data_IF_536668844240
#
_entry.id   IF_536668844240
#
_cell.length_a   1.000
_cell.length_b   1.000
_cell.length_c   1.000
_cell.angle_alpha   90.00
_cell.angle_beta   90.00
_cell.angle_gamma   90.00
#
_symmetry.space_group_name_H-M   'P 1'
#
loop_
_entity.id
_entity.type
_entity.pdbx_description
1 polymer ?
#
# COMPACT_ATOMS: atom_id res chain seq x y z
N UNK A 1 -53.11 15.12 8.44
CA UNK A 1 -52.15 13.68 8.62
C UNK A 1 -51.08 14.30 8.00
N UNK A 2 -49.59 14.71 8.68
CA UNK A 2 -48.70 15.36 8.23
C UNK A 2 -47.83 13.57 8.12
N UNK A 3 -47.21 13.37 7.38
CA UNK A 3 -46.01 12.25 7.26
C UNK A 3 -44.80 12.86 7.48
N UNK A 4 -44.02 12.28 8.16
CA UNK A 4 -42.89 13.21 8.63
C UNK A 4 -42.00 11.94 8.37
N UNK A 5 -41.22 12.63 6.77
CA UNK A 5 -40.37 11.02 6.73
C UNK A 5 -38.62 12.04 7.69
N UNK A 6 -38.51 10.90 8.46
CA UNK A 6 -37.09 11.10 8.28
C UNK A 6 -35.92 11.19 7.99
N UNK A 7 -35.43 12.17 8.01
CA UNK A 7 -34.19 11.87 6.72
C UNK A 7 -33.41 11.02 7.41
N UNK A 8 -33.06 10.10 7.47
CA UNK A 8 -31.60 8.95 7.83
C UNK A 8 -30.18 10.29 6.98
N UNK A 9 -29.88 10.79 7.67
CA UNK A 9 -28.47 11.03 7.58
C UNK A 9 -27.70 10.22 7.63
N UNK A 10 -26.89 9.18 6.72
CA UNK A 10 -26.21 8.26 6.47
C UNK A 10 -24.81 9.10 6.81
N UNK A 11 -24.81 8.70 8.29
CA UNK A 11 -22.96 9.77 8.66
C UNK A 11 -22.07 8.48 8.34
N UNK A 12 -21.34 8.79 6.73
CA UNK A 12 -20.72 7.85 6.36
C UNK A 12 -19.48 8.82 6.82
N UNK A 13 -19.10 8.12 7.74
CA UNK A 13 -17.66 8.58 8.43
C UNK A 13 -16.68 8.47 7.34
N UNK A 14 -16.27 9.55 7.01
CA UNK A 14 -15.40 9.68 5.86
C UNK A 14 -13.94 9.58 6.98
N UNK A 15 -13.31 8.39 7.49
CA UNK A 15 -12.05 7.79 7.84
C UNK A 15 -11.07 8.28 6.86
N UNK A 16 -10.86 9.78 7.48
CA UNK A 16 -9.88 10.34 6.72
C UNK A 16 -9.01 9.33 6.24
N UNK A 17 -8.36 9.73 5.40
CA UNK A 17 -6.64 9.16 4.50
C UNK A 17 -5.89 10.14 5.04
N UNK A 18 -4.75 9.79 5.94
CA UNK A 18 -3.99 10.37 6.26
C UNK A 18 -3.01 10.12 6.20
N UNK A 19 -2.20 11.33 5.55
CA UNK A 19 -0.65 11.18 5.19
C UNK A 19 0.28 11.37 6.03
N UNK A 20 1.44 10.55 6.29
CA UNK A 20 2.49 10.72 7.13
C UNK A 20 3.13 11.79 7.23
N UNK A 21 2.69 12.69 6.56
CA UNK A 21 3.78 14.27 6.28
C UNK A 21 3.15 15.57 6.93
N UNK A 22 3.16 16.18 6.97
CA UNK A 22 2.57 17.55 7.69
C UNK A 22 2.14 17.48 9.34
N UNK A 23 2.02 18.56 9.51
CA UNK A 23 2.00 19.67 10.52
C UNK A 23 0.83 18.95 11.74
N UNK A 24 -0.14 18.17 11.30
CA UNK A 24 -1.50 17.84 12.72
C UNK A 24 -1.37 16.39 12.40
N UNK A 25 0.06 15.49 12.18
CA UNK A 25 -0.03 14.17 12.44
C UNK A 25 -0.07 13.40 13.41
N UNK A 26 -0.59 12.80 13.76
CA UNK A 26 -0.64 12.16 15.12
C UNK A 26 0.78 11.12 15.24
N UNK A 27 1.68 11.54 16.10
CA UNK A 27 2.84 11.81 16.40
C UNK A 27 3.26 9.70 16.25
N UNK A 28 2.28 8.92 16.62
CA UNK A 28 2.50 7.51 16.84
C UNK A 28 2.15 6.98 15.74
N UNK A 29 1.36 7.94 14.85
CA UNK A 29 1.33 7.24 13.37
C UNK A 29 2.22 7.58 12.27
N UNK A 30 2.92 9.04 12.88
CA UNK A 30 4.28 8.98 11.81
C UNK A 30 5.63 7.66 12.19
N UNK A 31 5.05 7.52 13.93
CA UNK A 31 6.62 6.65 14.43
C UNK A 31 6.24 5.80 13.62
N UNK A 32 4.96 4.93 13.67
CA UNK A 32 4.64 3.59 13.10
C UNK A 32 5.02 3.13 11.88
N UNK A 33 5.18 3.82 10.44
CA UNK A 33 5.73 3.78 9.52
C UNK A 33 7.13 4.02 9.71
N UNK A 34 8.07 5.31 10.17
CA UNK A 34 9.78 4.82 10.53
C UNK A 34 9.71 3.52 10.94
N UNK A 35 9.37 2.60 11.90
CA UNK A 35 9.35 1.85 12.53
C UNK A 35 9.38 0.39 11.40
N UNK A 36 8.20 0.52 10.85
CA UNK A 36 7.98 -0.30 9.66
C UNK A 36 9.28 -0.39 8.74
N UNK A 37 9.93 1.33 7.96
CA UNK A 37 10.82 1.38 7.41
C UNK A 37 11.92 0.84 7.75
N UNK A 38 12.13 0.78 9.08
CA UNK A 38 13.27 0.31 9.65
C UNK A 38 13.23 -1.22 9.97
N UNK A 39 12.40 -1.89 9.64
CA UNK A 39 12.50 -3.43 9.71
C UNK A 39 12.54 -3.79 8.53
N UNK A 40 12.42 -3.16 7.25
CA UNK A 40 12.22 -2.99 6.09
C UNK A 40 14.08 -3.36 5.51
N UNK A 41 14.87 -1.88 6.35
CA UNK A 41 16.10 -1.44 6.26
C UNK A 41 16.70 -3.22 6.97
N UNK A 42 16.45 -3.42 7.85
CA UNK A 42 17.11 -4.94 8.21
C UNK A 42 16.82 -5.88 7.15
N UNK A 43 15.86 -6.17 6.84
CA UNK A 43 15.56 -7.27 5.62
C UNK A 43 16.35 -7.22 4.39
N UNK A 44 16.15 -5.88 4.12
CA UNK A 44 17.17 -4.99 2.93
C UNK A 44 18.51 -5.18 2.95
N UNK A 45 18.92 -5.18 3.93
CA UNK A 45 20.85 -4.96 4.52
C UNK A 45 21.29 -6.34 3.82
N UNK A 46 20.06 -7.20 4.45
CA UNK A 46 20.66 -8.75 4.48
C UNK A 46 20.69 -9.30 3.05
N UNK A 47 19.58 -8.86 1.95
CA UNK A 47 18.97 -9.27 1.02
C UNK A 47 18.87 -8.64 0.20
N UNK A 48 19.45 -7.75 -0.51
CA UNK A 48 19.34 -6.62 -1.91
C UNK A 48 17.73 -6.25 -2.32
N UNK A 49 16.70 -6.00 -1.00
CA UNK A 49 15.60 -5.99 -1.23
C UNK A 49 15.34 -4.70 -1.64
N UNK A 50 14.80 -4.56 -3.23
CA UNK A 50 14.21 -3.17 -3.87
C UNK A 50 12.55 -3.09 -4.06
N UNK A 51 12.12 -4.58 -3.97
CA UNK A 51 11.00 -4.23 -4.66
C UNK A 51 9.74 -5.57 -4.35
N UNK A 52 8.96 -4.59 -3.57
CA UNK A 52 7.78 -5.55 -2.84
C UNK A 52 6.35 -5.54 -3.31
N UNK A 53 6.09 -6.09 -3.35
CA UNK A 53 4.42 -5.77 -3.34
C UNK A 53 3.44 -5.49 -1.70
N UNK A 54 2.61 -4.65 -1.82
CA UNK A 54 2.03 -4.15 -1.13
C UNK A 54 0.25 -5.13 -1.24
N UNK A 55 -0.31 -5.89 -0.14
CA UNK A 55 -1.43 -6.64 -0.64
C UNK A 55 -1.93 -6.87 0.66
N UNK A 56 -3.36 -7.46 0.60
CA UNK A 56 -4.38 -8.11 1.79
C UNK A 56 -4.96 -8.91 1.37
N UNK A 57 -5.51 -9.25 2.37
CA UNK A 57 -6.61 -10.43 2.73
C UNK A 57 -8.01 -10.19 2.31
N UNK A 58 -8.44 -9.56 2.04
CA UNK A 58 -9.89 -8.83 1.51
C UNK A 58 -10.08 -6.95 1.20
N UNK A 59 -10.83 -6.48 0.72
CA UNK A 59 -10.53 -5.09 0.36
C UNK A 59 -10.67 -4.48 2.13
N UNK A 60 -10.26 -2.75 2.20
CA UNK A 60 -10.70 -2.15 3.15
C UNK A 60 -9.44 -2.59 4.54
N UNK A 61 -8.25 -3.30 4.19
CA UNK A 61 -7.51 -3.33 4.99
C UNK A 61 -5.99 -2.85 5.06
N UNK A 62 -6.51 -1.59 4.46
CA UNK A 62 -5.53 -0.52 4.58
C UNK A 62 -4.17 -0.66 3.44
N UNK A 63 -3.89 -1.43 2.48
CA UNK A 63 -2.91 -1.56 1.54
C UNK A 63 -2.58 -0.66 1.07
N UNK A 64 -2.85 0.63 0.31
CA UNK A 64 -2.89 1.32 -0.64
C UNK A 64 -2.34 2.79 -0.02
N UNK A 65 -3.41 2.85 1.26
CA UNK A 65 -2.38 3.74 2.55
C UNK A 65 -1.30 3.33 2.80
N UNK A 66 -1.01 2.16 3.55
CA UNK A 66 0.00 1.47 4.21
C UNK A 66 1.31 2.04 2.64
N UNK A 67 1.47 1.38 1.39
CA UNK A 67 1.98 1.85 0.38
C UNK A 67 2.36 3.08 0.39
N UNK A 68 1.76 4.58 0.28
CA UNK A 68 1.50 5.59 0.20
C UNK A 68 2.71 5.92 1.39
N UNK A 69 2.28 6.00 2.81
CA UNK A 69 3.08 6.39 3.87
C UNK A 69 4.65 5.49 4.16
N UNK A 70 4.52 4.70 3.87
CA UNK A 70 6.18 3.51 3.87
C UNK A 70 6.54 4.36 2.87
N UNK A 71 6.21 4.75 1.52
CA UNK A 71 6.66 5.39 0.68
C UNK A 71 7.50 7.06 1.36
N UNK A 72 6.41 7.26 1.58
CA UNK A 72 6.53 8.91 2.24
C UNK A 72 7.80 8.94 3.00
N UNK A 73 7.96 7.86 4.15
CA UNK A 73 8.71 7.63 5.27
C UNK A 73 10.21 6.89 5.09
N UNK A 74 10.56 6.44 3.58
CA UNK A 74 11.43 5.92 2.90
C UNK A 74 11.90 7.02 1.89
N UNK A 75 11.01 7.83 1.42
CA UNK A 75 11.82 8.74 1.13
C UNK A 75 12.62 9.95 2.41
N UNK A 76 11.59 10.51 3.29
CA UNK A 76 12.46 11.17 4.29
C UNK A 76 13.85 10.34 4.83
N UNK A 77 13.99 9.19 4.19
CA UNK A 77 15.30 8.50 4.73
C UNK A 77 16.51 8.81 3.55
N UNK A 78 15.97 9.19 2.86
CA UNK A 78 16.83 9.80 1.48
C UNK A 78 16.61 8.80 0.20
N UNK A 79 16.00 7.92 0.29
CA UNK A 79 15.86 6.90 -0.84
C UNK A 79 14.44 7.18 -1.93
N UNK A 80 15.36 6.95 -2.90
CA UNK A 80 14.29 7.27 -4.61
C UNK A 80 13.31 6.24 -4.24
N UNK A 81 11.73 6.72 -4.23
CA UNK A 81 11.02 5.70 -4.26
C UNK A 81 9.72 5.85 -5.25
N UNK A 82 9.20 4.59 -6.07
CA UNK A 82 8.02 4.79 -6.86
C UNK A 82 6.88 4.11 -5.86
N UNK A 83 5.49 4.63 -5.89
CA UNK A 83 4.74 3.73 -5.72
C UNK A 83 3.52 3.23 -7.47
N UNK A 84 3.33 2.15 -7.18
CA UNK A 84 3.06 1.75 -8.66
C UNK A 84 1.57 0.95 -7.93
N UNK A 85 0.52 1.68 -8.98
CA UNK A 85 -0.97 1.40 -8.41
C UNK A 85 -0.98 0.14 -9.44
N UNK A 86 -1.36 -1.11 -9.26
CA UNK A 86 -1.33 -2.47 -9.91
C UNK A 86 -2.79 -2.95 -9.51
N UNK A 87 -3.75 -2.48 -9.08
CA UNK A 87 -5.11 -3.12 -8.95
C UNK A 87 -5.71 -2.23 -10.19
N UNK A 88 -5.71 -2.38 -11.03
CA UNK A 88 -5.90 -1.96 -12.34
C UNK A 88 -7.67 -2.38 -12.22
N UNK A 89 -7.89 -3.14 -11.27
CA UNK A 89 -9.62 -3.49 -11.53
C UNK A 89 -10.60 -2.41 -10.35
N UNK A 90 -9.33 -1.86 -9.37
CA UNK A 90 -10.06 -0.94 -8.48
C UNK A 90 -9.11 0.12 -7.97
N UNK A 91 -8.55 1.06 -8.62
CA UNK A 91 -7.32 1.45 -8.92
C UNK A 91 -7.66 2.46 -7.69
N UNK A 92 -6.85 2.83 -6.30
CA UNK A 92 -7.13 3.73 -5.50
C UNK A 92 -5.83 4.89 -4.77
N UNK A 93 -4.99 4.72 -5.74
CA UNK A 93 -4.28 5.81 -5.30
C UNK A 93 -4.80 7.57 -5.75
N UNK A 94 -5.00 7.63 -7.18
CA UNK A 94 -5.58 8.91 -7.55
C UNK A 94 -6.61 9.53 -6.41
N UNK A 95 -7.45 8.48 -5.51
CA UNK A 95 -8.46 9.33 -4.57
C UNK A 95 -7.26 9.42 -3.41
N UNK A 96 -6.70 8.76 -2.86
CA UNK A 96 -5.79 8.92 -2.09
C UNK A 96 -4.67 10.18 -2.06
N UNK A 97 -4.34 10.59 -3.31
CA UNK A 97 -3.68 11.06 -3.53
C UNK A 97 -4.10 12.88 -4.27
N UNK A 98 -5.28 12.73 -4.19
CA UNK A 98 -6.32 13.69 -4.73
C UNK A 98 -6.41 14.04 -6.08
N UNK A 99 -5.79 12.96 -7.28
CA UNK A 99 -4.96 13.61 -8.25
C UNK A 99 -6.71 13.29 -9.32
N UNK A 100 -6.87 14.08 -10.45
CA UNK A 100 -7.94 14.01 -11.44
C UNK A 100 -8.17 12.78 -11.78
N UNK A 101 -8.81 12.76 -12.90
CA UNK A 101 -9.04 11.37 -13.81
C UNK A 101 -8.13 11.14 -14.71
N UNK A 102 -7.41 12.21 -15.66
CA UNK A 102 -6.86 11.95 -16.76
C UNK A 102 -5.35 11.69 -17.17
N UNK A 103 -4.77 11.13 -15.84
CA UNK A 103 -3.08 10.47 -15.94
C UNK A 103 -3.48 9.51 -16.73
N UNK A 104 -1.55 9.98 -17.32
CA UNK A 104 -1.42 8.44 -17.91
C UNK A 104 -0.84 7.36 -16.95
N UNK A 105 -1.14 6.25 -17.08
CA UNK A 105 -0.64 5.10 -15.51
C UNK A 105 -0.07 4.09 -16.75
N UNK A 106 -0.13 3.18 -15.54
CA UNK A 106 0.62 1.36 -16.24
C UNK A 106 -0.55 0.68 -16.89
N UNK A 107 -1.73 0.66 -17.41
CA UNK A 107 -2.30 -0.03 -18.59
C UNK A 107 -1.65 1.06 -19.80
N UNK A 108 -1.60 2.85 -19.68
CA UNK A 108 -1.35 3.24 -21.15
C UNK A 108 0.13 2.31 -21.32
N UNK A 109 1.30 2.57 -20.60
CA UNK A 109 2.61 2.04 -20.58
C UNK A 109 2.40 0.51 -21.12
N UNK A 110 1.62 -0.16 -20.60
CA UNK A 110 1.46 -1.44 -20.82
C UNK A 110 0.76 -2.06 -22.08
N UNK A 111 -0.13 -0.92 -23.03
CA UNK A 111 -0.17 -0.63 -24.21
C UNK A 111 0.74 0.07 -25.67
N UNK A 112 1.84 0.57 -25.09
CA UNK A 112 2.13 1.44 -25.68
C UNK A 112 1.67 2.87 -25.91
N UNK A 113 0.74 2.64 -25.23
CA UNK A 113 0.03 4.59 -25.56
C UNK A 113 0.97 5.51 -24.51
N UNK A 114 1.76 5.64 -23.81
CA UNK A 114 2.61 5.96 -22.88
C UNK A 114 4.25 5.96 -22.64
N UNK A 115 4.82 6.36 -22.47
CA UNK A 115 6.37 5.63 -21.77
C UNK A 115 6.62 6.36 -20.42
N UNK A 116 7.30 5.67 -19.54
CA UNK A 116 7.15 5.48 -17.96
C UNK A 116 7.29 6.97 -18.30
N UNK A 117 8.58 8.13 -18.33
CA UNK A 117 8.58 9.13 -17.79
C UNK A 117 7.33 10.34 -18.41
N UNK A 118 6.00 10.09 -19.35
CA UNK A 118 5.64 10.51 -19.47
C UNK A 118 3.92 10.40 -18.28
N UNK A 119 4.20 9.07 -17.92
CA UNK A 119 3.32 8.71 -17.00
C UNK A 119 3.55 8.35 -15.51
N UNK A 120 4.81 9.13 -14.95
CA UNK A 120 5.58 8.77 -13.78
C UNK A 120 5.07 10.35 -13.33
N UNK A 121 4.44 10.50 -12.14
CA UNK A 121 3.49 11.64 -11.31
C UNK A 121 4.83 12.02 -9.78
N UNK A 122 5.46 12.90 -10.06
CA UNK A 122 6.25 13.37 -8.87
C UNK A 122 5.38 14.50 -7.81
N UNK A 123 5.68 13.67 -6.81
CA UNK A 123 4.98 14.89 -5.55
C UNK A 123 6.69 15.18 -4.56
N UNK A 124 6.81 16.65 -5.13
CA UNK A 124 8.10 17.10 -4.45
C UNK A 124 7.41 17.57 -3.13
N UNK A 125 6.45 17.60 -2.30
CA UNK A 125 5.87 17.56 -1.29
C UNK A 125 6.03 16.30 -0.28
N UNK A 126 6.24 15.67 -1.09
CA UNK A 126 6.16 14.20 -0.26
C UNK A 126 7.83 13.52 -0.37
N UNK A 127 8.11 14.07 -1.40
CA UNK A 127 9.48 13.11 -2.08
C UNK A 127 9.17 11.79 -2.75
N UNK A 128 8.39 11.29 -3.10
CA UNK A 128 8.21 10.55 -3.84
C UNK A 128 7.22 10.32 -5.32
N UNK A 129 7.79 9.38 -5.85
CA UNK A 129 6.92 9.31 -7.69
C UNK A 129 5.75 8.35 -7.35
N UNK A 130 4.87 8.26 -8.23
CA UNK A 130 3.95 7.69 -8.22
C UNK A 130 3.34 7.12 -9.05
N UNK A 131 3.04 5.97 -9.84
CA UNK A 131 2.67 5.57 -11.30
C UNK A 131 0.99 4.85 -11.02
N UNK A 132 0.24 5.62 -11.36
CA UNK A 132 -1.25 5.43 -11.68
C UNK A 132 -1.42 4.09 -12.30
N UNK A 133 -2.82 3.80 -11.81
CA UNK A 133 -3.11 2.77 -12.77
C UNK A 133 -3.33 3.13 -14.37
N UNK A 134 -4.05 4.23 -14.38
CA UNK A 134 -4.80 4.21 -16.07
C UNK A 134 -5.87 3.90 -15.97
N UNK A 135 -6.50 3.59 -17.32
CA UNK A 135 -7.71 3.53 -17.19
C UNK A 135 -8.07 2.31 -17.28
N UNK A 136 -9.25 1.71 -16.48
CA UNK A 136 -8.92 -0.08 -16.63
C UNK A 136 -9.84 -0.70 -17.34
N UNK A 137 -8.65 -2.09 -17.78
CA UNK A 137 -8.76 -2.18 -19.00
C UNK A 137 -9.67 -4.00 -18.50
N UNK A 138 -9.72 -4.19 -19.61
CA UNK A 138 -10.60 -5.65 -19.63
C UNK A 138 -10.19 -6.85 -19.19
N UNK A 139 -9.06 -6.70 -19.30
CA UNK A 139 -7.88 -7.95 -18.95
C UNK A 139 -6.76 -7.64 -17.63
N UNK A 140 -7.30 -7.22 -17.24
CA UNK A 140 -6.24 -6.93 -15.69
C UNK A 140 -5.04 -7.64 -15.37
N UNK A 141 -5.64 -9.21 -15.04
CA UNK A 141 -4.35 -10.30 -14.70
C UNK A 141 -3.22 -10.80 -16.25
N UNK A 142 -3.99 -10.44 -17.59
CA UNK A 142 -3.14 -10.73 -18.42
C UNK A 142 -2.02 -10.16 -19.07
N UNK A 143 -2.65 -8.64 -18.33
CA UNK A 143 -1.38 -7.30 -18.60
C UNK A 143 -0.59 -7.72 -17.54
N UNK A 144 -1.32 -7.28 -16.55
CA UNK A 144 0.20 -7.91 -15.37
C UNK A 144 0.99 -9.33 -15.40
N UNK A 145 0.31 -9.72 -16.54
CA UNK A 145 1.59 -10.84 -16.37
C UNK A 145 2.46 -11.19 -17.90
N UNK A 146 2.32 -10.22 -18.90
CA UNK A 146 2.81 -9.77 -19.81
C UNK A 146 4.02 -9.29 -19.87
N UNK A 147 4.73 -9.15 -21.29
CA UNK A 147 6.19 -8.87 -20.81
C UNK A 147 6.56 -7.03 -21.07
N UNK A 148 5.60 -6.28 -21.34
CA UNK A 148 5.73 -5.04 -20.78
C UNK A 148 5.67 -4.70 -19.11
N UNK A 149 5.11 -5.26 -18.66
CA UNK A 149 4.83 -5.74 -17.42
C UNK A 149 6.16 -6.27 -16.52
N UNK A 150 7.38 -6.83 -17.04
CA UNK A 150 8.33 -7.24 -16.94
C UNK A 150 9.44 -6.09 -16.97
N UNK A 151 9.61 -5.93 -18.49
CA UNK A 151 10.11 -4.37 -18.59
C UNK A 151 9.66 -3.16 -17.87
N UNK A 152 8.57 -2.71 -17.54
CA UNK A 152 8.11 -1.96 -16.82
C UNK A 152 8.85 -2.06 -15.26
N UNK A 153 8.56 -3.31 -14.50
CA UNK A 153 9.10 -3.32 -13.31
C UNK A 153 11.03 -3.36 -13.29
N UNK A 154 11.69 -4.09 -14.20
CA UNK A 154 13.01 -3.47 -14.98
C UNK A 154 13.75 -2.34 -14.89
N UNK A 155 12.70 -1.78 -15.30
CA UNK A 155 13.24 -0.06 -15.59
C UNK A 155 12.91 0.39 -14.28
N UNK A 156 11.47 0.28 -13.33
CA UNK A 156 11.64 1.06 -11.91
C UNK A 156 12.68 0.57 -11.00
N UNK A 157 13.32 -0.74 -11.00
CA UNK A 157 14.00 -1.28 -10.29
C UNK A 157 15.53 -0.67 -10.51
N UNK A 158 15.98 -0.42 -11.54
CA UNK A 158 17.34 0.02 -12.07
C UNK A 158 16.51 1.74 -12.07
N UNK A 159 15.90 2.29 -11.40
CA UNK A 159 15.74 3.87 -11.51
C UNK A 159 15.72 4.23 -10.18
N UNK A 160 15.55 3.39 -9.38
CA UNK A 160 14.62 3.67 -7.84
C UNK A 160 15.37 2.44 -6.74
N UNK A 161 15.36 3.33 -5.55
CA UNK A 161 15.92 2.89 -4.87
C UNK A 161 14.64 1.75 -3.86
N UNK A 162 13.49 1.82 -4.12
CA UNK A 162 12.49 1.15 -3.93
C UNK A 162 11.53 1.20 -4.61
N UNK A 163 10.51 0.09 -5.09
CA UNK A 163 9.38 -0.05 -5.90
C UNK A 163 8.47 -0.51 -5.28
N UNK A 164 7.39 0.11 -4.97
CA UNK A 164 6.36 -0.66 -4.00
C UNK A 164 4.77 -0.41 -5.00
N UNK A 165 4.65 -2.24 -5.40
CA UNK A 165 3.48 -2.31 -5.91
C UNK A 165 2.58 -2.51 -5.24
N UNK A 166 0.95 -1.45 -5.39
CA UNK A 166 0.01 -1.74 -4.45
C UNK A 166 -0.75 -2.49 -5.09
N UNK A 167 -1.19 -3.74 -4.69
CA UNK A 167 -1.76 -4.49 -5.65
C UNK A 167 -3.48 -5.51 -4.89
N UNK A 168 -4.34 -5.41 -5.45
CA UNK A 168 -5.59 -5.95 -5.14
C UNK A 168 -5.58 -6.80 -4.17
N UNK A 169 -6.35 -7.47 -3.29
CA UNK A 169 -6.56 -8.25 -2.41
C UNK A 169 -6.16 -10.15 -3.03
N UNK A 170 -5.70 -10.35 -2.47
CA UNK A 170 -5.26 -11.78 -2.58
C UNK A 170 -6.74 -12.88 -2.67
N UNK A 171 -7.13 -12.92 -1.50
CA UNK A 171 -8.44 -13.87 -1.69
C UNK A 171 -9.72 -13.50 -3.11
N UNK A 172 -9.32 -12.51 -3.32
CA UNK A 172 -10.47 -12.11 -4.52
C UNK A 172 -10.01 -12.19 -5.74
N UNK A 173 -8.37 -11.94 -6.16
CA UNK A 173 -8.00 -11.89 -7.61
C UNK A 173 -6.79 -12.99 -7.27
N UNK A 174 -5.81 -13.08 -8.54
CA UNK A 174 -4.93 -13.67 -8.65
C UNK A 174 -3.65 -12.73 -8.91
N UNK A 175 -4.25 -11.42 -9.09
CA UNK A 175 -3.07 -10.55 -9.46
C UNK A 175 -1.73 -10.19 -8.69
N UNK A 176 -2.11 -9.95 -7.14
CA UNK A 176 -0.67 -9.93 -6.62
C UNK A 176 0.11 -11.37 -6.62
N UNK A 177 -0.41 -12.30 -6.60
CA UNK A 177 0.38 -13.93 -6.97
C UNK A 177 1.31 -13.33 -8.37
N UNK A 178 0.74 -12.96 -8.89
CA UNK A 178 1.31 -12.85 -10.82
C UNK A 178 2.34 -12.07 -10.07
N UNK A 179 1.79 -10.32 -9.64
CA UNK A 179 2.58 -9.45 -9.33
C UNK A 179 4.38 -9.90 -8.71
N UNK A 180 3.76 -10.94 -7.37
CA UNK A 180 5.01 -11.69 -6.72
C UNK A 180 5.99 -12.20 -7.70
N UNK A 181 6.03 -12.19 -8.54
CA UNK A 181 7.24 -13.02 -9.65
C UNK A 181 7.87 -11.77 -10.10
N UNK A 182 7.99 -10.55 -9.91
CA UNK A 182 8.86 -9.50 -10.23
C UNK A 182 9.13 -8.62 -8.90
N UNK A 183 8.52 -9.22 -7.64
CA UNK A 183 9.32 -8.61 -6.48
C UNK A 183 9.92 -10.06 -5.91
N UNK A 184 10.79 -8.92 -4.69
CA UNK A 184 11.68 -9.62 -3.48
C UNK A 184 10.88 -10.32 -2.68
N UNK A 185 9.07 -9.71 -2.66
CA UNK A 185 8.82 -10.50 -1.62
C UNK A 185 7.60 -9.68 -1.59
N UNK A 186 6.29 -9.78 -0.44
CA UNK A 186 5.66 -9.29 0.03
C UNK A 186 5.29 -8.94 1.54
N UNK A 187 4.83 -7.52 1.39
CA UNK A 187 3.97 -7.22 2.63
C UNK A 187 2.66 -7.22 2.95
N UNK A 188 1.98 -7.93 3.98
CA UNK A 188 0.58 -8.47 3.83
C UNK A 188 0.05 -7.29 5.06
N UNK A 189 -0.94 -6.23 4.36
CA UNK A 189 -1.50 -5.75 5.44
C UNK A 189 -3.14 -6.87 5.97
N UNK A 190 -2.68 -6.17 7.23
CA UNK A 190 -4.00 -7.08 8.05
C UNK A 190 -4.80 -5.72 8.98
N UNK A 191 -5.97 -5.84 8.74
CA UNK A 191 -7.08 -4.85 9.62
C UNK A 191 -7.21 -5.64 11.27
N UNK A 192 -6.93 -4.94 12.14
CA UNK A 192 -7.46 -5.53 13.37
C UNK A 192 -9.06 -5.85 13.27
N UNK A 193 -9.13 -6.86 13.77
CA UNK A 193 -10.63 -6.87 14.25
C UNK A 193 -11.84 -6.89 13.33
N UNK A 194 -10.83 -7.41 11.54
CA UNK A 194 -12.09 -7.07 10.60
C UNK A 194 -12.29 -8.18 9.29
N UNK A 195 -10.87 -9.01 9.28
CA UNK A 195 -10.76 -10.24 8.78
C UNK A 195 -10.86 -11.22 9.21
N UNK A 196 -11.54 -12.39 8.94
CA UNK A 196 -11.54 -13.73 9.85
C UNK A 196 -9.74 -14.25 9.81
N UNK A 197 -9.59 -14.82 10.88
CA UNK A 197 -7.67 -15.57 10.80
C UNK A 197 -7.57 -16.34 9.74
N UNK A 198 -8.35 -17.16 9.04
CA UNK A 198 -8.87 -18.08 8.01
C UNK A 198 -8.54 -17.90 7.22
N UNK A 199 -8.84 -16.64 6.78
CA UNK A 199 -8.76 -15.66 5.52
C UNK A 199 -7.58 -15.19 5.22
N UNK A 200 -7.04 -14.78 6.18
CA UNK A 200 -5.91 -14.12 6.68
C UNK A 200 -4.91 -15.57 6.03
N UNK A 201 -4.56 -16.36 7.02
CA UNK A 201 -3.88 -17.75 6.55
C UNK A 201 -4.37 -18.37 5.31
N UNK A 202 -5.39 -17.95 4.77
CA UNK A 202 -5.04 -18.65 3.20
C UNK A 202 -4.90 -17.30 2.46
N UNK A 203 -4.84 -16.74 2.14
CA UNK A 203 -4.44 -15.30 1.64
C UNK A 203 -2.28 -15.57 1.72
N UNK A 204 -1.61 -16.01 2.80
CA UNK A 204 -0.53 -15.95 3.09
C UNK A 204 -0.16 -17.59 2.20
N UNK A 205 -0.61 -18.56 2.32
CA UNK A 205 -0.73 -20.14 1.86
C UNK A 205 -1.12 -19.83 0.32
N UNK A 206 -1.64 -18.96 -0.29
CA UNK A 206 -1.87 -18.78 -1.44
C UNK A 206 -0.50 -17.69 -2.27
N UNK A 207 0.04 -16.82 -1.66
CA UNK A 207 1.37 -16.48 -2.11
C UNK A 207 2.56 -17.13 -1.67
N UNK A 208 2.33 -17.81 -0.69
CA UNK A 208 3.79 -18.79 -0.42
C UNK A 208 3.63 -20.36 -1.53
N UNK A 209 2.17 -20.78 -1.75
CA UNK A 209 2.39 -21.95 -2.98
C UNK A 209 3.09 -21.09 -4.52
N UNK A 210 2.86 -19.94 -4.85
CA UNK A 210 3.47 -19.48 -5.90
C UNK A 210 4.90 -19.03 -5.57
N UNK A 211 5.75 -19.29 -4.79
CA UNK A 211 6.95 -19.16 -3.91
C UNK A 211 6.82 -17.39 -3.98
N UNK A 212 6.23 -16.78 -3.54
CA UNK A 212 6.13 -14.95 -3.34
C UNK A 212 6.40 -15.39 -1.58
N UNK A 213 7.78 -15.03 -1.35
CA UNK A 213 8.10 -14.65 0.36
C UNK A 213 7.62 -13.66 0.78
N UNK A 214 7.06 -14.04 2.11
CA UNK A 214 6.23 -13.03 2.91
C UNK A 214 7.06 -12.45 3.60
N UNK A 215 7.47 -11.15 3.22
CA UNK A 215 8.56 -10.10 4.47
C UNK A 215 7.76 -9.53 5.64
N UNK A 216 6.75 -9.75 5.61
CA UNK A 216 6.45 -9.27 7.00
C UNK A 216 4.13 -8.97 7.42
N UNK A 217 4.22 -8.66 8.40
CA UNK A 217 2.88 -8.24 8.10
C UNK A 217 2.48 -7.29 8.86
N UNK A 218 1.68 -5.75 8.51
CA UNK A 218 1.52 -4.85 9.18
C UNK A 218 0.11 -4.56 9.37
N UNK A 219 -0.37 -4.89 10.77
CA UNK A 219 -1.55 -4.69 11.36
C UNK A 219 -1.67 -3.19 11.13
N UNK A 220 -3.15 -3.27 10.91
CA UNK A 220 -3.44 -1.70 10.58
C UNK A 220 -4.84 -1.63 11.27
N UNK A 221 -5.51 -0.27 11.58
CA UNK A 221 -6.62 0.16 12.29
C UNK A 221 -6.50 -0.44 13.72
N UNK A 222 -5.14 -0.73 14.20
CA UNK A 222 -5.30 -0.77 15.72
C UNK A 222 -5.80 -0.13 16.87
N UNK A 223 -6.58 0.46 17.65
CA UNK A 223 -6.83 1.20 18.34
C UNK A 223 -5.71 0.53 19.95
N UNK A 224 -5.00 1.33 20.23
CA UNK A 224 -4.28 1.06 21.60
C UNK A 224 -4.93 1.64 23.00
N UNK A 225 -5.83 2.47 22.59
CA UNK A 225 -6.77 2.74 24.18
C UNK A 225 -7.89 1.66 24.25
N UNK A 226 -8.33 1.16 23.87
CA UNK A 226 -9.21 -0.20 23.61
C UNK A 226 -8.67 -1.46 24.13
N UNK A 227 -7.37 -1.86 23.65
CA UNK A 227 -6.78 -3.35 23.57
C UNK A 227 -5.88 -2.88 24.95
N UNK A 228 -5.34 -2.00 25.86
CA UNK A 228 -4.68 -2.37 26.73
C UNK A 228 -4.86 -2.67 27.64
N UNK A 229 -6.23 -3.82 27.42
CA UNK A 229 -6.39 -4.24 28.71
C UNK A 229 -6.07 -5.95 28.89
N UNK A 230 -5.73 -6.26 27.50
CA UNK A 230 -5.84 -7.95 27.63
C UNK A 230 -4.65 -8.52 27.11
N UNK A 231 -3.10 -7.72 26.94
CA UNK A 231 -2.42 -7.90 25.64
C UNK A 231 -1.20 -7.30 26.20
N UNK A 232 0.32 -8.88 26.41
CA UNK A 232 1.46 -8.25 26.88
C UNK A 232 2.20 -7.52 25.74
N UNK A 233 1.02 -6.93 24.73
CA UNK A 233 1.89 -5.72 23.97
C UNK A 233 1.81 -4.09 24.43
N UNK A 234 1.81 -4.13 26.00
CA UNK A 234 1.53 -2.52 26.30
C UNK A 234 2.90 -1.87 26.74
N UNK A 235 4.14 -3.05 26.64
CA UNK A 235 5.14 -2.26 27.38
C UNK A 235 6.03 -1.48 25.90
N UNK A 236 5.35 -0.88 25.06
CA UNK A 236 6.57 -0.61 24.15
C UNK A 236 6.47 1.01 23.72
N UNK A 237 4.94 1.46 24.82
CA UNK A 237 4.80 2.96 23.73
C UNK A 237 4.65 3.80 24.78
N UNK A 238 4.89 3.59 26.39
CA UNK A 238 4.60 5.01 27.39
C UNK A 238 6.33 5.39 27.81
N UNK A 239 6.62 5.84 26.52
CA UNK A 239 7.73 7.18 26.46
C UNK A 239 7.10 8.24 26.71
N UNK A 240 6.37 8.59 27.55
CA UNK A 240 6.23 10.88 27.84
C UNK A 240 7.14 10.94 27.72
N UNK A 241 7.79 11.59 26.84
CA UNK A 241 8.75 13.10 26.70
C UNK A 241 8.25 13.47 26.99
N UNK A 242 7.98 13.84 28.67
CA UNK A 242 7.96 15.06 28.79
C UNK A 242 9.13 16.62 29.03
N UNK A 243 8.70 16.99 28.06
CA UNK A 243 9.55 18.07 27.93
C UNK A 243 9.39 19.09 29.34
N UNK A 244 10.71 19.09 29.63
CA UNK A 244 10.95 20.70 30.25
C UNK A 244 10.76 22.02 29.57
#
# INVERSE_FOLDING_TARGET
MASSKKNQKQHRSSKDFMLASGSNVPFNYVESFKSLRTNLNFIAATEKLNTFILTSAIPGEGKSNTAINLAISLAEDGKSVVVVDCDLRKPSLNRYLKLGHNFKGVTDILTGNAVVEEALIQFEDLGIHVLVAGAVPPNPSEMLSSEPMDKLVEDLKNAFDYVILDTPPVSVVTDAAILGRYADGAVLCVRSNFAPKETVLLAKERLTAVGVRILGVVLTGFDTKNESKSSAYSYTYEYEYKSN
#
